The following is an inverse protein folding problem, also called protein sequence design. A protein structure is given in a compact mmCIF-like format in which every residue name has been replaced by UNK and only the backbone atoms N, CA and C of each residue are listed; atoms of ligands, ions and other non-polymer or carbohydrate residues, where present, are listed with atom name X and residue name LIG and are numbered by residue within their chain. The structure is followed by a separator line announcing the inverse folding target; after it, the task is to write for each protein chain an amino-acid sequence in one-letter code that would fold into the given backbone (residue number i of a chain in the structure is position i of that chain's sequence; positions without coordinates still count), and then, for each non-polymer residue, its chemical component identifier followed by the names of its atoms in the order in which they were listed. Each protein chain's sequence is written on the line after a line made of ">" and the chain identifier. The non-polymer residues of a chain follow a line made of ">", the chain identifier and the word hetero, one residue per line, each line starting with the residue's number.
data_IF_670443608331
#
_entry.id   IF_670443608331
#
_cell.length_a   1.000
_cell.length_b   1.000
_cell.length_c   1.000
_cell.angle_alpha   90.00
_cell.angle_beta   90.00
_cell.angle_gamma   90.00
#
_symmetry.space_group_name_H-M   'P 1'
#
loop_
_entity.id
_entity.type
_entity.pdbx_description
1 polymer ?
#
# COMPACT_ATOMS: atom_id res chain seq x y z
N UNK A 1 9.57 -22.48 12.68
CA UNK A 1 8.85 -21.54 12.32
C UNK A 1 8.33 -21.03 11.02
N UNK A 2 7.58 -22.02 10.32
CA UNK A 2 6.51 -22.84 9.37
C UNK A 2 5.34 -22.27 9.47
N UNK A 3 4.96 -22.12 10.74
CA UNK A 3 3.46 -21.72 11.33
C UNK A 3 2.76 -20.59 10.71
N UNK A 4 3.16 -19.22 11.19
CA UNK A 4 2.94 -17.98 10.55
C UNK A 4 2.13 -17.88 9.34
N UNK A 5 3.46 -18.79 8.50
CA UNK A 5 3.19 -18.33 6.98
C UNK A 5 2.47 -19.67 6.48
N UNK A 6 2.62 -20.57 7.13
CA UNK A 6 1.32 -22.04 6.95
C UNK A 6 0.03 -21.26 7.44
N UNK A 7 -0.15 -20.60 8.14
CA UNK A 7 -1.33 -19.93 8.97
C UNK A 7 -2.19 -18.41 7.31
N UNK A 8 -1.07 -18.32 6.97
CA UNK A 8 -1.68 -17.16 5.85
C UNK A 8 -1.58 -17.65 4.26
N UNK A 9 -1.41 -19.21 4.24
CA UNK A 9 -1.41 -19.89 2.91
C UNK A 9 -2.35 -20.83 3.31
N UNK A 10 -2.33 -21.83 4.31
CA UNK A 10 -3.37 -22.48 4.35
C UNK A 10 -5.11 -22.39 4.67
N UNK A 11 -4.65 -20.54 4.54
CA UNK A 11 -6.03 -19.58 4.44
C UNK A 11 -6.61 -19.96 3.18
N UNK A 12 -5.83 -19.81 2.27
CA UNK A 12 -6.76 -20.50 0.86
C UNK A 12 -7.27 -21.05 0.86
N UNK A 13 -7.05 -22.42 1.44
CA UNK A 13 -7.73 -23.57 0.77
C UNK A 13 -8.90 -24.08 1.49
N UNK A 14 -9.31 -23.64 2.67
CA UNK A 14 -10.14 -24.43 3.74
C UNK A 14 -11.79 -24.04 3.29
N UNK A 15 -12.10 -23.66 1.97
CA UNK A 15 -13.24 -23.48 1.85
C UNK A 15 -14.49 -24.78 1.26
N UNK A 16 -13.75 -25.85 2.04
CA UNK A 16 -15.22 -26.82 1.77
C UNK A 16 -15.19 -27.26 3.11
N UNK A 17 -16.12 -26.82 3.91
CA UNK A 17 -17.54 -27.80 4.53
C UNK A 17 -18.44 -26.97 5.99
N UNK A 18 -19.28 -26.44 5.21
CA UNK A 18 -20.66 -26.17 5.87
C UNK A 18 -20.88 -25.81 7.39
N UNK A 19 -20.14 -24.80 7.49
CA UNK A 19 -20.79 -24.23 8.94
C UNK A 19 -20.67 -22.82 8.01
N UNK A 20 -21.77 -21.85 8.35
CA UNK A 20 -22.16 -20.06 7.97
C UNK A 20 -20.65 -19.90 7.36
N UNK A 21 -20.91 -19.73 6.23
CA UNK A 21 -19.15 -19.71 5.84
C UNK A 21 -18.83 -18.04 5.99
N UNK A 22 -19.89 -17.14 6.18
CA UNK A 22 -19.09 -15.43 6.68
C UNK A 22 -18.73 -15.44 7.89
N UNK A 23 -19.65 -16.50 8.94
CA UNK A 23 -18.87 -16.36 10.27
C UNK A 23 -17.39 -16.74 10.66
N UNK A 24 -17.19 -17.69 10.24
CA UNK A 24 -15.65 -17.92 9.86
C UNK A 24 -15.02 -17.33 9.42
N UNK A 25 -15.22 -16.71 8.21
CA UNK A 25 -14.08 -15.70 7.57
C UNK A 25 -14.42 -14.18 8.19
N UNK A 26 -15.24 -13.91 8.63
CA UNK A 26 -15.14 -12.81 9.50
C UNK A 26 -14.41 -12.82 10.84
N UNK A 27 -14.87 -13.93 11.83
CA UNK A 27 -13.28 -14.01 13.03
C UNK A 27 -11.72 -14.46 12.56
N UNK A 28 -12.00 -14.95 11.36
CA UNK A 28 -10.28 -15.20 10.89
C UNK A 28 -9.88 -13.64 10.15
N UNK A 29 -10.83 -13.17 9.90
CA UNK A 29 -10.51 -11.95 9.01
C UNK A 29 -9.72 -10.68 10.84
N UNK A 30 -10.85 -10.53 11.45
CA UNK A 30 -10.88 -10.01 12.98
C UNK A 30 -9.44 -10.26 13.32
N UNK A 31 -9.00 -11.61 14.21
CA UNK A 31 -8.04 -12.10 14.18
C UNK A 31 -6.54 -11.15 13.26
N UNK A 32 -6.89 -11.65 11.92
CA UNK A 32 -5.62 -11.43 10.90
C UNK A 32 -5.59 -9.29 11.56
N UNK A 33 -6.54 -8.46 11.84
CA UNK A 33 -6.57 -7.11 11.89
C UNK A 33 -5.80 -7.15 13.21
N UNK A 34 -6.00 -8.20 14.71
CA UNK A 34 -4.81 -7.71 15.90
C UNK A 34 -3.41 -7.84 15.32
N UNK A 35 -3.50 -9.19 14.64
CA UNK A 35 -1.97 -9.87 13.99
C UNK A 35 -1.52 -8.81 13.56
N UNK A 36 -1.64 -7.72 12.52
CA UNK A 36 -1.77 -6.65 11.62
C UNK A 36 -0.71 -5.54 13.47
N UNK A 37 -1.75 -5.97 14.15
CA UNK A 37 -2.03 -4.23 15.12
C UNK A 37 -0.22 -4.42 15.90
N UNK A 38 -0.32 -5.99 16.24
CA UNK A 38 0.86 -6.22 17.24
C UNK A 38 1.74 -6.28 16.74
N UNK A 39 2.70 -6.63 15.32
CA UNK A 39 2.92 -6.87 13.98
C UNK A 39 3.67 -5.06 13.75
N UNK A 40 2.62 -4.02 13.81
CA UNK A 40 2.94 -2.69 13.90
C UNK A 40 3.46 -2.32 15.05
N UNK A 41 3.12 -2.75 16.15
CA UNK A 41 3.58 -2.15 17.75
C UNK A 41 4.70 -2.91 17.90
N UNK A 42 5.28 -4.20 17.47
CA UNK A 42 6.99 -4.84 17.21
C UNK A 42 7.43 -4.01 16.63
N UNK A 43 7.07 -3.65 15.27
CA UNK A 43 7.75 -2.60 14.60
C UNK A 43 8.07 -1.11 15.52
N UNK A 44 7.02 -0.44 16.17
CA UNK A 44 7.92 0.88 16.68
C UNK A 44 8.54 0.88 17.90
N UNK A 45 8.50 -0.66 18.93
CA UNK A 45 9.57 -0.92 19.66
C UNK A 45 10.79 -1.58 19.00
N UNK A 46 11.11 -2.01 17.95
CA UNK A 46 12.39 -1.96 17.03
C UNK A 46 13.02 -0.58 16.86
N UNK A 47 12.36 0.04 16.28
CA UNK A 47 12.43 1.50 16.07
C UNK A 47 12.85 2.41 17.40
N UNK A 48 12.65 1.86 18.43
CA UNK A 48 12.52 2.82 19.85
C UNK A 48 14.16 1.64 20.55
N UNK A 49 14.43 0.86 19.92
CA UNK A 49 15.84 0.64 21.07
C UNK A 49 16.52 0.49 20.20
N UNK A 50 16.63 -0.11 18.82
CA UNK A 50 17.97 -0.06 17.96
C UNK A 50 18.43 1.26 17.68
N UNK A 51 19.87 1.27 18.44
CA UNK A 51 20.64 2.07 18.96
C UNK A 51 20.09 3.25 19.76
N UNK A 52 19.53 2.87 20.99
CA UNK A 52 19.25 3.51 22.38
C UNK A 52 20.59 3.15 22.74
N UNK A 53 20.54 3.86 23.81
CA UNK A 53 21.73 3.54 24.77
C UNK A 53 21.97 2.14 25.66
N UNK A 54 20.95 1.30 25.51
CA UNK A 54 20.90 -0.08 25.57
C UNK A 54 21.36 -0.87 24.76
N UNK A 55 22.68 -0.31 23.81
CA UNK A 55 23.12 -1.19 22.89
C UNK A 55 22.22 -2.09 22.11
N UNK A 56 21.49 -2.22 21.66
CA UNK A 56 20.20 -3.25 21.04
C UNK A 56 21.05 -2.83 19.50
N UNK A 57 21.21 -4.25 19.14
CA UNK A 57 21.71 -4.39 17.78
C UNK A 57 20.18 -4.69 16.87
N UNK A 58 20.57 -4.42 15.20
CA UNK A 58 19.48 -4.58 14.44
C UNK A 58 19.03 -6.18 14.70
N UNK A 59 17.94 -6.86 14.94
CA UNK A 59 17.50 -8.38 14.73
C UNK A 59 17.81 -8.70 13.36
N UNK A 60 18.57 -9.88 13.57
CA UNK A 60 18.75 -11.23 13.40
C UNK A 60 17.79 -11.60 11.71
N UNK A 61 17.05 -11.82 12.55
CA UNK A 61 15.40 -12.27 11.48
C UNK A 61 14.91 -10.66 11.06
N UNK A 62 15.24 -9.49 10.85
CA UNK A 62 14.33 -8.43 10.68
C UNK A 62 13.81 -8.56 9.23
N UNK A 63 14.38 -9.30 8.39
CA UNK A 63 14.07 -9.74 6.95
C UNK A 63 12.86 -10.58 7.18
N UNK A 64 12.37 -11.34 7.70
CA UNK A 64 11.15 -12.09 8.20
C UNK A 64 10.20 -11.42 8.69
N UNK A 65 10.19 -10.49 9.81
CA UNK A 65 9.31 -9.67 10.07
C UNK A 65 8.94 -8.28 9.04
N UNK A 66 9.96 -7.95 8.45
CA UNK A 66 9.25 -6.71 7.34
C UNK A 66 8.84 -7.84 6.19
N UNK A 67 9.16 -9.05 5.68
CA UNK A 67 8.39 -9.84 4.79
C UNK A 67 6.54 -10.20 4.93
N UNK A 68 6.37 -10.20 6.84
CA UNK A 68 5.39 -10.50 7.34
C UNK A 68 4.51 -9.29 6.97
N UNK A 69 5.42 -8.03 7.47
CA UNK A 69 4.41 -6.86 7.64
C UNK A 69 4.44 -6.32 6.32
N UNK A 70 5.16 -6.58 5.00
CA UNK A 70 4.61 -6.59 3.93
C UNK A 70 3.58 -7.25 3.40
N UNK A 71 3.29 -8.57 3.82
CA UNK A 71 2.33 -9.04 3.52
C UNK A 71 0.75 -8.47 3.95
N UNK A 72 0.89 -8.17 4.80
CA UNK A 72 -0.40 -6.70 5.11
C UNK A 72 -0.48 -5.69 4.30
N UNK A 73 0.88 -5.33 3.91
CA UNK A 73 1.21 -3.87 2.70
C UNK A 73 0.13 -4.57 1.98
N UNK A 74 0.02 -5.54 1.27
CA UNK A 74 0.06 -5.94 -0.07
C UNK A 74 -1.76 -6.65 0.03
N UNK A 75 -2.36 -6.54 1.03
CA UNK A 75 -3.63 -7.88 1.49
C UNK A 75 -4.63 -6.70 0.87
N UNK A 76 -5.84 -7.40 0.41
CA UNK A 76 -7.03 -6.86 -0.62
C UNK A 76 -7.49 -5.29 0.49
N UNK A 77 -7.51 -5.76 1.88
CA UNK A 77 -8.37 -4.93 2.87
C UNK A 77 -7.84 -3.24 2.87
N UNK A 78 -8.27 -2.79 2.63
CA UNK A 78 -7.96 -1.33 3.10
C UNK A 78 -7.21 -1.19 4.14
N UNK A 79 -7.86 -1.09 5.08
CA UNK A 79 -7.56 -1.18 6.81
C UNK A 79 -6.28 -1.98 6.87
N UNK A 80 -6.41 -3.02 6.54
CA UNK A 80 -4.80 -3.57 6.96
C UNK A 80 -3.71 -3.13 6.19
N UNK A 81 -4.01 -2.84 5.31
CA UNK A 81 -2.94 -1.65 4.14
C UNK A 81 -2.79 -0.42 4.95
N UNK A 82 -3.38 0.51 5.41
CA UNK A 82 -3.63 1.37 6.59
C UNK A 82 -2.53 1.30 7.51
N UNK A 83 -3.31 0.14 8.50
CA UNK A 83 -2.18 -0.26 9.64
C UNK A 83 -0.90 -0.27 9.75
N UNK A 84 -0.30 -0.76 7.96
CA UNK A 84 1.21 -0.59 8.23
C UNK A 84 1.82 0.87 8.48
N UNK A 85 0.64 1.41 7.22
CA UNK A 85 2.37 3.29 7.00
C UNK A 85 3.01 3.24 7.79
N UNK A 86 2.24 3.63 8.53
CA UNK A 86 3.20 4.05 9.95
C UNK A 86 4.05 3.87 10.37
N UNK A 87 4.62 2.17 10.52
CA UNK A 87 4.99 1.25 10.55
C UNK A 87 6.45 1.97 9.60
N UNK A 88 5.64 1.90 8.07
CA UNK A 88 7.20 2.12 7.27
C UNK A 88 7.66 3.07 7.84
N UNK A 89 6.90 4.24 7.77
CA UNK A 89 7.75 5.90 7.83
C UNK A 89 8.11 5.94 8.66
N UNK A 90 8.31 4.69 10.28
CA UNK A 90 8.63 4.65 11.16
C UNK A 90 10.55 3.77 11.13
N UNK A 91 10.15 2.48 10.45
CA UNK A 91 11.33 2.13 9.44
C UNK A 91 12.72 2.91 9.05
N UNK A 92 11.74 3.34 7.76
CA UNK A 92 12.05 4.16 6.81
C UNK A 92 13.02 5.34 7.41
N UNK A 93 12.53 6.30 8.17
CA UNK A 93 13.07 7.09 8.57
C UNK A 93 14.30 7.13 9.75
N UNK A 94 14.44 5.49 10.27
CA UNK A 94 15.11 5.13 11.64
C UNK A 94 16.58 5.72 11.01
N UNK A 95 17.29 6.15 11.51
CA UNK A 95 19.23 6.29 11.28
C UNK A 95 20.04 5.32 11.41
N UNK A 96 19.36 4.22 12.21
CA UNK A 96 20.50 3.41 12.03
C UNK A 96 19.29 2.30 10.84
N UNK A 97 18.58 1.72 11.08
CA UNK A 97 18.02 0.89 10.46
C UNK A 97 17.51 0.88 8.60
N UNK A 98 17.34 2.38 8.16
CA UNK A 98 17.49 2.73 6.98
C UNK A 98 18.81 2.38 6.19
N UNK A 99 20.26 2.38 7.29
CA UNK A 99 21.02 1.83 6.28
C UNK A 99 21.53 0.60 5.95
N UNK A 100 20.49 -0.17 6.69
CA UNK A 100 20.59 -1.64 6.92
C UNK A 100 20.09 -2.16 5.38
N UNK A 101 20.99 -3.28 4.72
CA UNK A 101 20.93 -3.92 3.15
C UNK A 101 19.55 -4.19 3.24
N UNK A 102 18.84 -5.02 4.12
CA UNK A 102 17.73 -5.73 4.28
C UNK A 102 16.36 -4.70 3.93
N UNK A 103 16.48 -3.31 4.96
CA UNK A 103 15.40 -2.40 5.05
C UNK A 103 16.00 -1.84 3.39
N UNK A 104 16.66 -1.22 2.91
CA UNK A 104 17.20 -1.10 1.43
C UNK A 104 16.71 -2.11 0.50
N UNK A 105 16.72 -3.52 0.36
CA UNK A 105 15.67 -4.34 -0.44
C UNK A 105 14.55 -4.27 -0.21
N UNK A 106 13.61 -3.92 0.76
CA UNK A 106 12.47 -4.19 1.07
C UNK A 106 11.65 -2.73 0.52
N UNK A 107 12.93 -1.66 0.99
CA UNK A 107 12.01 -0.27 0.54
C UNK A 107 11.90 -0.58 -1.19
N UNK A 108 13.04 -1.16 -1.98
CA UNK A 108 12.47 -1.60 -3.42
C UNK A 108 11.57 -2.51 -3.38
N UNK A 109 11.32 -3.02 -2.96
CA UNK A 109 9.53 -4.16 -2.81
C UNK A 109 8.70 -3.39 -2.56
N UNK A 110 8.34 -2.39 -1.51
CA UNK A 110 7.74 -1.56 -1.42
C UNK A 110 7.16 -0.29 -2.11
N UNK A 111 8.34 0.51 -2.55
CA UNK A 111 8.15 1.10 -3.89
C UNK A 111 7.37 0.30 -5.00
N UNK A 112 7.36 -0.71 -5.32
CA UNK A 112 6.98 -1.71 -6.78
C UNK A 112 5.51 -1.80 -6.49
N UNK A 113 5.20 -1.88 -4.60
CA UNK A 113 3.42 -2.02 -4.15
C UNK A 113 2.90 -1.01 -4.33
N UNK A 114 3.51 0.04 -3.70
CA UNK A 114 3.13 1.07 -3.47
C UNK A 114 2.29 1.62 -4.81
N UNK A 115 2.51 1.63 -5.82
CA UNK A 115 1.87 2.05 -7.39
C UNK A 115 0.38 1.62 -7.15
N UNK A 116 0.13 -0.16 -7.12
CA UNK A 116 -0.76 -0.63 -7.44
C UNK A 116 -1.72 0.02 -6.50
N UNK A 117 -1.45 0.26 -4.69
CA UNK A 117 -2.23 0.82 -3.86
C UNK A 117 -2.77 2.19 -3.91
N UNK A 118 -2.46 2.65 -4.90
CA UNK A 118 -2.81 4.12 -5.13
C UNK A 118 -3.74 4.21 -6.04
N UNK A 119 -4.26 2.88 -6.80
CA UNK A 119 -5.71 2.94 -6.84
C UNK A 119 -6.82 2.92 -6.19
N UNK A 120 -7.43 4.23 -6.46
CA UNK A 120 -8.69 4.10 -5.20
C UNK A 120 -9.70 3.63 -5.99
N UNK A 121 -9.82 1.92 -5.34
CA UNK A 121 -11.05 0.87 -5.80
C UNK A 121 -11.32 0.32 -4.47
N UNK A 122 -12.10 -0.72 -4.85
CA UNK A 122 -12.80 -1.98 -3.04
C UNK A 122 -13.57 -0.84 -2.22
N UNK A 123 -14.61 0.24 -2.96
CA UNK A 123 -15.70 0.77 -2.28
C UNK A 123 -16.64 -0.61 -1.99
N UNK A 124 -16.98 0.23 -0.48
CA UNK A 124 -18.17 -0.53 -0.17
C UNK A 124 -19.37 -0.99 -0.85
N UNK A 125 -19.91 0.34 -1.29
CA UNK A 125 -21.00 -0.08 -2.37
C UNK A 125 -21.02 -0.46 -3.61
N UNK A 126 -19.47 -1.11 -4.16
CA UNK A 126 -18.83 -1.69 -5.34
C UNK A 126 -18.84 -3.44 -5.62
N UNK A 127 -18.78 -4.03 -6.45
CA UNK A 127 -17.70 -5.02 -6.40
C UNK A 127 -16.49 -5.31 -7.60
N UNK A 128 -15.87 -4.24 -7.15
CA UNK A 128 -15.01 -3.87 -8.58
C UNK A 128 -13.37 -4.71 -8.79
N UNK A 129 -13.71 -5.13 -7.15
CA UNK A 129 -11.78 -5.54 -6.84
C UNK A 129 -12.53 -6.21 -5.44
N UNK A 130 -11.58 -7.87 -5.19
CA UNK A 130 -11.59 -8.28 -3.86
C UNK A 130 -11.58 -7.31 -2.49
N UNK A 131 -11.36 -6.43 -2.48
CA UNK A 131 -11.36 -5.00 -1.47
C UNK A 131 -12.53 -4.88 -1.18
N UNK A 132 -13.91 -4.58 -1.74
CA UNK A 132 -14.91 -4.53 -1.74
C UNK A 132 -15.76 -5.24 -0.54
N UNK A 133 -15.45 -6.65 0.00
CA UNK A 133 -16.03 -6.92 0.76
C UNK A 133 -15.36 -6.84 2.55
N UNK A 134 -13.94 -6.69 1.88
CA UNK A 134 -13.01 -6.31 3.41
C UNK A 134 -13.94 -4.74 3.83
N UNK A 135 -13.93 -4.10 2.54
CA UNK A 135 -14.32 -2.48 2.71
C UNK A 135 -16.05 -2.56 3.27
N UNK A 136 -16.83 -3.73 3.27
CA UNK A 136 -18.22 -3.69 3.81
C UNK A 136 -18.39 -4.01 4.99
N UNK A 137 -17.23 -4.56 5.95
CA UNK A 137 -16.79 -5.01 7.01
C UNK A 137 -15.78 -3.59 7.76
N UNK A 138 -15.63 -3.35 7.50
CA UNK A 138 -14.32 -1.77 7.76
C UNK A 138 -15.17 -0.59 7.47
N UNK A 139 -16.38 -0.28 6.72
CA UNK A 139 -16.19 0.70 6.60
C UNK A 139 -17.92 0.85 6.32
N UNK A 140 -18.57 1.65 7.17
CA UNK A 140 -20.52 1.92 6.96
C UNK A 140 -21.09 2.54 5.73
N UNK A 141 -20.00 3.70 5.06
CA UNK A 141 -20.44 4.46 3.60
C UNK A 141 -19.19 4.52 3.00
N UNK A 142 -19.81 4.87 1.86
CA UNK A 142 -18.60 5.02 0.93
C UNK A 142 -17.46 6.10 1.50
N UNK A 143 -18.14 7.09 1.93
CA UNK A 143 -17.61 8.39 2.38
C UNK A 143 -16.55 8.11 3.25
N UNK A 144 -16.72 7.59 4.49
CA UNK A 144 -15.87 6.55 4.98
C UNK A 144 -14.79 5.74 4.88
N UNK A 145 -15.22 5.24 3.55
CA UNK A 145 -14.14 4.78 3.19
C UNK A 145 -12.85 5.81 2.14
N UNK A 146 -13.49 6.71 1.23
CA UNK A 146 -13.21 7.83 0.93
C UNK A 146 -12.37 8.65 1.79
N UNK A 147 -12.43 8.93 3.56
CA UNK A 147 -11.54 9.79 4.06
C UNK A 147 -10.47 8.94 4.95
N UNK A 148 -10.76 7.52 4.97
CA UNK A 148 -9.50 6.37 5.49
C UNK A 148 -8.66 6.40 4.33
N UNK A 149 -8.98 6.16 2.98
CA UNK A 149 -8.05 5.68 1.80
C UNK A 149 -7.73 7.05 1.66
N UNK A 150 -8.27 8.63 1.74
CA UNK A 150 -7.02 9.72 1.91
C UNK A 150 -6.14 9.83 2.94
N UNK A 151 -5.93 9.81 3.94
CA UNK A 151 -5.39 9.63 4.80
C UNK A 151 -3.96 8.75 4.46
N UNK A 152 -4.58 6.82 4.03
CA UNK A 152 -3.87 6.21 3.60
C UNK A 152 -2.77 6.40 2.71
N UNK A 153 -3.49 7.65 1.58
CA UNK A 153 -2.72 8.04 0.61
C UNK A 153 -1.48 8.98 1.41
N UNK A 154 -1.68 10.05 2.03
CA UNK A 154 -0.60 11.05 2.56
C UNK A 154 0.40 10.20 3.53
N UNK A 155 0.08 9.16 4.18
CA UNK A 155 0.64 8.32 5.11
C UNK A 155 1.70 7.87 4.11
N UNK A 156 1.11 6.82 3.04
CA UNK A 156 1.59 6.29 1.94
C UNK A 156 2.76 7.04 1.20
N UNK A 157 2.38 8.32 0.41
CA UNK A 157 3.32 8.92 0.07
C UNK A 157 4.53 9.67 0.75
N UNK A 158 4.37 10.07 2.56
CA UNK A 158 5.49 10.21 3.33
C UNK A 158 6.85 8.95 3.18
N UNK A 159 6.14 7.53 3.29
CA UNK A 159 6.89 6.42 3.10
C UNK A 159 7.58 6.25 1.78
N UNK A 160 7.36 6.39 0.51
CA UNK A 160 7.64 6.78 -0.65
C UNK A 160 8.73 7.57 -0.85
N UNK A 161 8.46 8.86 -0.14
CA UNK A 161 9.43 9.70 0.01
C UNK A 161 10.73 9.06 0.46
N UNK A 162 10.77 8.79 1.62
CA UNK A 162 11.72 8.07 2.92
C UNK A 162 12.55 7.07 1.85
N UNK A 163 11.42 6.03 1.64
CA UNK A 163 12.04 4.65 0.60
C UNK A 163 13.02 5.10 -0.69
N UNK A 164 12.50 6.77 -1.50
CA UNK A 164 13.11 6.74 -2.03
C UNK A 164 14.84 7.63 -1.78
N UNK A 165 14.70 8.00 -0.28
CA UNK A 165 16.08 8.37 0.05
C UNK A 165 16.94 7.09 0.15
N UNK A 166 16.04 6.02 0.79
CA UNK A 166 16.83 5.07 0.72
C UNK A 166 17.61 4.12 -0.37
N UNK A 167 17.13 4.24 -1.79
CA UNK A 167 17.23 3.40 -2.78
C UNK A 167 17.14 4.44 -3.85
N UNK A 168 17.77 5.65 -4.06
CA UNK A 168 17.54 6.81 -4.76
C UNK A 168 17.61 5.94 -6.43
N UNK A 169 18.49 5.14 -7.15
CA UNK A 169 18.75 4.81 -8.24
C UNK A 169 17.44 3.98 -8.96
N UNK A 170 16.87 2.76 -7.87
CA UNK A 170 16.16 1.95 -8.23
C UNK A 170 14.92 2.71 -8.07
N UNK A 171 14.53 3.91 -7.42
CA UNK A 171 13.18 4.59 -7.32
C UNK A 171 13.13 5.07 -8.30
N UNK A 172 13.98 6.36 -9.44
CA UNK A 172 14.25 6.64 -10.80
C UNK A 172 13.89 5.44 -11.81
N UNK A 173 14.81 4.49 -11.46
CA UNK A 173 14.48 3.11 -12.25
C UNK A 173 12.95 2.58 -12.24
N UNK A 174 12.16 2.60 -11.38
CA UNK A 174 11.18 2.22 -11.13
C UNK A 174 10.23 3.34 -11.74
N UNK A 175 10.15 4.40 -11.31
CA UNK A 175 9.30 5.22 -11.99
C UNK A 175 9.45 5.82 -13.15
N UNK A 176 10.68 5.47 -13.89
CA UNK A 176 10.82 5.58 -15.61
C UNK A 176 10.04 4.10 -15.99
N UNK A 177 10.11 2.93 -15.40
CA UNK A 177 9.64 1.91 -16.07
C UNK A 177 7.81 2.16 -15.88
N UNK A 178 7.36 2.47 -15.13
CA UNK A 178 5.80 2.69 -14.97
C UNK A 178 5.41 3.93 -15.76
N UNK A 179 6.31 5.04 -15.83
CA UNK A 179 5.71 5.81 -17.40
C UNK A 179 5.90 5.55 -18.20
N UNK A 180 7.01 4.61 -18.47
CA UNK A 180 6.90 3.67 -20.03
C UNK A 180 5.64 3.05 -20.16
N UNK A 181 5.10 2.03 -19.40
CA UNK A 181 4.29 1.67 -19.44
C UNK A 181 3.20 1.89 -19.48
N UNK A 182 2.79 3.14 -18.64
CA UNK A 182 1.58 3.78 -18.86
C UNK A 182 1.71 4.52 -20.45
N UNK A 183 2.65 4.74 -21.18
CA UNK A 183 2.50 5.16 -22.45
C UNK A 183 2.28 4.48 -23.55
N UNK A 184 2.96 3.50 -22.91
CA UNK A 184 2.86 2.37 -24.19
C UNK A 184 1.28 1.94 -23.92
N UNK A 185 0.70 1.51 -22.61
CA UNK A 185 -0.39 0.58 -23.03
C UNK A 185 -1.57 1.35 -23.41
N UNK A 186 -2.75 1.15 -24.23
CA UNK A 186 -3.86 1.53 -24.48
C UNK A 186 -4.63 2.00 -23.74
N UNK A 187 -5.46 3.13 -23.55
CA UNK A 187 -6.18 2.94 -22.33
C UNK A 187 -7.84 2.62 -22.93
N UNK A 188 -8.28 1.89 -21.87
CA UNK A 188 -9.21 1.52 -22.95
C UNK A 188 -10.41 2.44 -22.12
N UNK A 189 -10.97 3.39 -23.38
CA UNK A 189 -11.96 4.22 -22.81
C UNK A 189 -13.37 3.60 -23.23
N UNK A 190 -13.77 2.84 -22.18
CA UNK A 190 -15.02 2.81 -22.70
C UNK A 190 -16.21 3.58 -22.80
N UNK A 191 -17.10 2.66 -23.98
CA UNK A 191 -17.91 3.18 -25.00
C UNK A 191 -19.11 4.11 -23.86
N UNK A 192 -18.64 5.64 -23.28
CA UNK A 192 -19.42 6.68 -23.34
C UNK A 192 -19.82 7.26 -24.27
N UNK A 193 -20.94 6.18 -25.26
CA UNK A 193 -21.83 6.77 -26.05
C UNK A 193 -23.12 7.71 -26.23
N UNK A 194 -23.55 7.74 -24.56
CA UNK A 194 -25.05 8.47 -24.41
C UNK A 194 -24.60 9.29 -23.56
N UNK A 195 -23.57 10.38 -23.68
CA UNK A 195 -24.26 11.72 -22.44
C UNK A 195 -22.68 12.63 -23.08
N UNK A 196 -23.16 12.85 -24.77
CA UNK A 196 -21.73 13.57 -25.72
C UNK A 196 -22.77 14.82 -25.74
N UNK A 197 -23.68 15.29 -24.96
CA UNK A 197 -25.02 16.32 -26.07
C UNK A 197 -24.83 17.48 -24.90
N UNK A 198 -24.55 17.34 -24.10
CA UNK A 198 -24.67 18.63 -22.71
C UNK A 198 -23.01 18.73 -21.73
N UNK A 199 -22.39 19.07 -22.35
CA UNK A 199 -21.06 19.71 -22.12
C UNK A 199 -19.76 20.05 -23.45
N UNK A 200 -19.85 20.81 -24.06
CA UNK A 200 -19.28 21.80 -25.23
C UNK A 200 -19.44 23.32 -25.07
N UNK A 201 -18.80 23.67 -23.81
CA UNK A 201 -18.40 24.79 -23.43
C UNK A 201 -17.56 24.97 -22.58
N UNK A 202 -16.09 24.57 -22.89
CA UNK A 202 -15.01 24.73 -21.82
C UNK A 202 -13.55 24.51 -22.76
N UNK A 203 -12.75 24.82 -22.63
CA UNK A 203 -11.80 24.93 -23.80
C UNK A 203 -10.82 23.47 -23.75
N UNK A 204 -10.04 23.06 -25.20
CA UNK A 204 -9.74 21.75 -24.95
C UNK A 204 -8.30 21.11 -24.50
N UNK A 205 -8.72 20.42 -23.83
CA UNK A 205 -7.45 19.94 -22.70
C UNK A 205 -6.73 18.85 -23.72
N UNK A 206 -5.43 18.47 -23.32
CA UNK A 206 -5.10 17.26 -24.62
C UNK A 206 -5.33 16.15 -23.50
N UNK A 207 -6.07 14.80 -23.93
CA UNK A 207 -6.70 13.79 -23.68
C UNK A 207 -5.99 13.86 -21.76
N UNK A 208 -7.43 13.37 -21.40
CA UNK A 208 -7.52 13.64 -20.10
C UNK A 208 -6.64 12.21 -19.29
N UNK A 209 -6.15 11.26 -19.93
CA UNK A 209 -5.44 10.18 -19.70
C UNK A 209 -4.26 10.64 -19.70
N UNK A 210 -3.25 11.39 -20.40
CA UNK A 210 -2.09 11.70 -20.05
C UNK A 210 -1.67 12.82 -19.18
N UNK A 211 -3.30 14.11 -18.92
CA UNK A 211 -3.02 14.71 -17.41
C UNK A 211 -3.14 13.93 -16.13
N UNK A 212 -3.73 12.58 -16.11
CA UNK A 212 -4.13 11.93 -15.25
C UNK A 212 -2.91 11.36 -15.10
N UNK A 213 -2.22 10.46 -15.95
CA UNK A 213 -1.08 9.86 -16.02
C UNK A 213 0.45 10.90 -15.52
N UNK A 214 0.38 12.10 -15.90
CA UNK A 214 0.93 13.05 -15.26
C UNK A 214 0.43 13.80 -13.52
N UNK A 215 -0.18 13.97 -13.38
CA UNK A 215 -0.71 14.13 -12.43
C UNK A 215 -0.32 12.87 -11.20
N UNK A 216 -0.72 11.32 -11.64
CA UNK A 216 -0.21 10.28 -10.57
C UNK A 216 1.58 9.99 -10.79
N UNK A 217 2.06 10.65 -11.42
CA UNK A 217 3.59 10.47 -12.11
C UNK A 217 4.25 11.83 -11.15
N UNK A 218 3.47 13.00 -11.10
CA UNK A 218 3.70 14.21 -10.49
C UNK A 218 3.17 13.76 -8.71
N UNK A 219 2.14 13.01 -8.82
CA UNK A 219 2.21 12.71 -7.28
C UNK A 219 3.05 11.67 -6.54
N UNK A 220 4.39 11.29 -7.26
CA UNK A 220 5.31 10.41 -7.32
C UNK A 220 6.44 11.70 -6.96
N UNK A 221 6.23 12.30 -8.03
CA UNK A 221 7.67 13.65 -8.25
C UNK A 221 7.51 14.80 -7.28
N UNK A 222 6.30 15.33 -7.21
CA UNK A 222 5.52 16.43 -5.73
C UNK A 222 6.22 15.92 -4.49
N UNK A 223 6.14 15.27 -4.10
CA UNK A 223 6.25 14.38 -2.66
C UNK A 223 8.04 14.53 -3.14
N UNK A 224 8.85 15.02 -3.90
CA UNK A 224 10.10 14.84 -4.47
C UNK A 224 11.04 16.23 -4.54
N UNK A 225 10.01 17.18 -4.22
CA UNK A 225 10.39 19.04 -4.57
C UNK A 225 11.47 19.38 -3.20
N UNK A 226 10.87 18.61 -2.16
CA UNK A 226 12.37 18.88 -1.04
C UNK A 226 13.33 17.16 -1.41
N UNK A 227 13.66 16.88 -2.02
CA UNK A 227 15.03 15.93 -2.46
C UNK A 227 16.29 16.74 -3.44
N UNK A 228 15.61 17.52 -3.78
CA UNK A 228 16.44 18.01 -5.23
C UNK A 228 16.66 20.08 -4.69
N UNK A 229 16.76 20.03 -3.37
CA UNK A 229 16.71 21.86 -2.73
C UNK A 229 17.65 21.01 -1.24
#
# INVERSE_FOLDING_TARGET
>A
MNYILSAAQSAGGAALCNQSSGGIVERRYTFLKRLCQVLCALGSQICSLVGSDIEVQVPVNLDKYMEALFAFTTHPSQFLRSSTQMTWGNLFRHEILSKDPVVGQMAIKYLRAARINLVKTGFPSKNDCPGCEFSRVDFDSDEDFNCSFNSFRAQQGEAVRLACKIVPFEAVRIAREWVQYQICTPIDTGNYKHELTIAFSGPREPSTALAKTFTRVYALMDYGEGIFA
#
